data_IF_283397541342
#
_entry.id   IF_283397541342
#
_cell.length_a   1.000
_cell.length_b   1.000
_cell.length_c   1.000
_cell.angle_alpha   90.00
_cell.angle_beta   90.00
_cell.angle_gamma   90.00
#
_symmetry.space_group_name_H-M   'P 1'
#
loop_
_entity.id
_entity.type
_entity.pdbx_description
1 polymer ?
#
# COMPACT_ATOMS: atom_id res chain seq x y z
N UNK A 1 -6.79 6.96 -0.83
CA UNK A 1 -6.06 7.76 -0.01
C UNK A 1 -5.61 7.19 1.17
N UNK A 2 -4.58 7.43 1.98
CA UNK A 2 -4.51 6.64 2.99
C UNK A 2 -3.27 7.60 4.24
N UNK A 3 -3.40 7.71 5.40
CA UNK A 3 -2.33 8.73 6.36
C UNK A 3 -1.89 7.63 7.20
N UNK A 4 -0.59 8.05 7.61
CA UNK A 4 0.21 7.25 8.63
C UNK A 4 0.08 8.51 9.90
N UNK A 5 0.62 7.73 10.78
CA UNK A 5 0.91 8.54 11.67
C UNK A 5 1.98 8.00 13.32
N UNK A 6 2.84 8.46 12.38
CA UNK A 6 4.68 8.17 13.55
C UNK A 6 5.21 9.56 13.98
N UNK A 7 5.47 9.42 15.07
CA UNK A 7 5.71 10.46 15.94
C UNK A 7 7.34 9.74 15.95
N UNK A 8 8.28 10.25 15.09
CA UNK A 8 9.45 10.26 14.71
C UNK A 8 10.39 10.98 14.05
N UNK A 9 11.30 11.75 14.59
CA UNK A 9 12.46 12.08 13.48
C UNK A 9 12.19 11.97 12.38
N UNK A 10 12.25 11.25 12.03
CA UNK A 10 12.64 10.77 10.17
C UNK A 10 11.31 11.33 9.21
N UNK A 11 10.01 11.72 10.08
CA UNK A 11 9.20 11.83 9.32
C UNK A 11 8.78 13.35 10.08
N UNK A 12 9.50 14.24 10.36
CA UNK A 12 9.51 15.59 10.82
C UNK A 12 9.58 16.38 9.23
N UNK A 13 8.61 17.29 8.01
CA UNK A 13 9.04 18.03 7.24
C UNK A 13 8.43 16.99 6.13
N UNK A 14 7.68 15.70 6.47
CA UNK A 14 7.45 14.76 4.91
C UNK A 14 6.02 14.37 5.83
N UNK A 15 5.45 14.16 4.11
CA UNK A 15 4.10 14.04 4.05
C UNK A 15 3.71 12.56 4.74
N UNK A 16 2.93 12.49 5.71
CA UNK A 16 2.50 10.96 6.35
C UNK A 16 0.79 11.32 5.41
N UNK A 17 0.48 11.01 4.65
CA UNK A 17 -0.71 11.76 3.61
C UNK A 17 -0.37 11.84 2.46
N UNK A 18 -1.31 10.66 1.61
CA UNK A 18 -0.77 10.53 0.32
C UNK A 18 -2.22 9.76 -0.45
N UNK A 19 -2.36 10.59 -1.53
CA UNK A 19 -3.86 10.20 -2.24
C UNK A 19 -3.18 10.27 -4.03
N UNK A 20 -3.83 8.54 -4.39
CA UNK A 20 -3.46 8.19 -5.63
C UNK A 20 -4.72 7.52 -6.35
N UNK A 21 -4.66 8.54 -7.61
CA UNK A 21 -5.70 8.10 -8.29
C UNK A 21 -5.64 7.01 -9.50
N UNK A 22 -6.08 6.02 -8.85
CA UNK A 22 -5.62 4.47 -9.43
C UNK A 22 -5.75 4.08 -10.84
N UNK A 23 -4.84 4.31 -11.76
CA UNK A 23 -4.58 3.41 -13.09
C UNK A 23 -3.29 2.54 -13.04
N UNK A 24 -3.07 1.63 -14.18
CA UNK A 24 -2.26 0.92 -13.82
C UNK A 24 -0.73 1.90 -14.16
N UNK A 25 -0.91 2.99 -15.33
CA UNK A 25 0.30 4.05 -14.80
C UNK A 25 0.69 4.59 -13.61
N UNK A 26 -0.51 5.24 -12.99
CA UNK A 26 -0.43 5.53 -11.65
C UNK A 26 0.33 4.91 -10.52
N UNK A 27 -0.09 3.25 -10.72
CA UNK A 27 0.79 2.52 -9.78
C UNK A 27 2.09 2.44 -10.03
N UNK A 28 2.59 2.15 -11.23
CA UNK A 28 3.49 1.62 -11.87
C UNK A 28 4.53 3.13 -11.03
N UNK A 29 3.98 4.69 -11.61
CA UNK A 29 5.10 5.39 -11.42
C UNK A 29 5.26 5.77 -10.12
N UNK A 30 3.86 5.61 -9.16
CA UNK A 30 3.78 6.50 -7.92
C UNK A 30 4.00 5.40 -6.95
N UNK A 31 3.42 3.95 -7.05
CA UNK A 31 2.79 3.19 -6.29
C UNK A 31 4.42 1.97 -5.90
N UNK A 32 4.23 1.12 -7.30
CA UNK A 32 4.82 -0.30 -6.86
C UNK A 32 6.45 -0.57 -6.73
N UNK A 33 7.13 0.83 -6.51
CA UNK A 33 8.53 0.39 -5.87
C UNK A 33 8.46 0.85 -4.58
N UNK A 34 7.67 1.40 -3.70
CA UNK A 34 7.43 1.73 -2.23
C UNK A 34 8.24 0.51 -1.62
N UNK A 35 9.07 0.37 -0.75
CA UNK A 35 9.36 -0.62 -0.18
C UNK A 35 8.74 -0.54 1.04
N UNK A 36 8.96 -1.78 2.09
CA UNK A 36 8.31 -1.95 3.23
C UNK A 36 9.09 -1.15 4.57
N UNK A 37 8.71 -0.43 5.59
CA UNK A 37 10.10 -0.28 6.26
C UNK A 37 10.33 -1.11 7.47
N UNK A 38 10.91 -0.52 8.58
CA UNK A 38 10.90 -0.96 9.67
C UNK A 38 12.05 0.08 10.84
N UNK A 39 11.74 -0.16 12.01
CA UNK A 39 12.67 0.60 12.72
C UNK A 39 13.80 -0.77 13.18
N UNK A 40 15.23 -0.04 13.60
CA UNK A 40 16.02 -0.55 14.06
C UNK A 40 15.31 -2.02 15.17
N UNK A 41 15.34 -1.06 15.80
CA UNK A 41 14.69 -1.64 17.17
C UNK A 41 13.88 -2.70 17.61
N UNK A 42 13.24 -2.87 16.89
CA UNK A 42 11.82 -3.59 16.06
C UNK A 42 12.21 -4.44 15.20
N UNK A 43 12.93 -4.15 14.65
CA UNK A 43 13.86 -5.23 13.24
C UNK A 43 14.51 -6.30 14.56
N UNK A 44 15.36 -6.03 15.54
CA UNK A 44 16.07 -6.80 16.16
C UNK A 44 15.22 -7.57 17.00
N UNK A 45 14.13 -7.10 17.78
CA UNK A 45 13.38 -7.69 18.47
C UNK A 45 12.29 -9.32 17.66
N UNK A 46 12.22 -8.67 16.53
CA UNK A 46 11.45 -9.82 15.56
C UNK A 46 12.40 -11.16 14.83
N UNK A 47 13.95 -10.54 14.79
CA UNK A 47 14.86 -11.57 14.80
C UNK A 47 15.41 -12.37 15.69
N UNK A 48 14.89 -11.85 16.88
CA UNK A 48 15.20 -13.04 18.06
C UNK A 48 13.85 -13.73 18.44
N UNK A 49 12.87 -13.22 17.72
CA UNK A 49 11.50 -14.02 17.71
C UNK A 49 11.47 -15.15 15.95
N UNK A 50 12.82 -15.29 15.22
CA UNK A 50 13.03 -15.78 13.86
C UNK A 50 11.81 -15.09 12.91
N UNK A 51 11.71 -14.06 13.14
CA UNK A 51 10.82 -13.21 12.23
C UNK A 51 11.58 -11.97 11.27
N UNK A 52 11.27 -11.54 10.03
CA UNK A 52 12.02 -10.59 9.46
C UNK A 52 12.92 -11.21 8.63
N UNK A 53 13.63 -11.90 8.63
CA UNK A 53 14.68 -13.06 8.70
C UNK A 53 15.07 -12.57 7.22
N UNK A 54 14.21 -12.08 6.10
CA UNK A 54 14.04 -11.65 4.56
C UNK A 54 14.57 -10.33 4.78
N UNK A 55 14.47 -9.72 5.49
CA UNK A 55 14.78 -8.14 5.34
C UNK A 55 16.29 -7.55 5.53
N UNK A 56 16.43 -7.01 4.80
CA UNK A 56 17.77 -6.05 4.44
C UNK A 56 17.69 -4.40 4.00
N UNK A 57 18.63 -3.62 3.98
CA UNK A 57 18.60 -2.55 3.19
C UNK A 57 18.21 -2.56 1.96
N UNK A 58 17.92 -3.58 1.03
CA UNK A 58 18.43 -3.81 -0.11
C UNK A 58 16.97 -4.14 -0.32
N UNK A 59 15.82 -4.85 0.18
CA UNK A 59 14.27 -4.75 0.12
C UNK A 59 13.35 -4.01 0.82
N UNK A 60 14.39 -3.23 2.15
CA UNK A 60 13.42 -2.79 3.34
C UNK A 60 14.29 -1.05 3.08
N UNK A 61 13.20 -0.14 4.11
CA UNK A 61 13.91 0.78 4.31
C UNK A 61 13.89 0.69 6.24
N UNK A 62 14.91 0.70 6.25
CA UNK A 62 15.83 0.52 7.52
C UNK A 62 15.31 2.25 8.18
N UNK A 63 15.16 2.16 9.35
CA UNK A 63 15.22 3.91 10.44
C UNK A 63 15.62 3.27 11.71
N UNK A 64 16.76 4.45 11.95
CA UNK A 64 17.32 4.29 13.45
C UNK A 64 16.61 5.41 14.20
N UNK A 65 17.14 5.32 15.25
CA UNK A 65 16.77 6.67 16.22
C UNK A 65 16.34 8.46 15.49
N UNK A 66 16.66 8.59 14.38
CA UNK A 66 17.00 9.64 13.84
C UNK A 66 17.20 9.87 12.10
N UNK A 67 17.21 8.65 11.61
CA UNK A 67 17.20 8.88 10.09
C UNK A 67 17.47 7.76 9.43
N UNK A 68 16.90 7.33 7.86
CA UNK A 68 17.08 6.38 6.91
C UNK A 68 18.80 5.95 7.32
N UNK A 69 19.06 4.78 6.96
CA UNK A 69 20.10 3.91 7.24
C UNK A 69 20.54 3.19 5.63
N UNK A 70 19.78 3.40 4.75
CA UNK A 70 19.85 2.96 3.22
C UNK A 70 20.75 4.25 2.59
N UNK A 71 21.42 3.70 2.39
CA UNK A 71 22.43 4.63 1.24
C UNK A 71 21.96 5.33 0.33
N UNK A 72 21.31 4.77 -0.11
CA UNK A 72 20.20 4.89 -1.26
C UNK A 72 19.36 6.09 -1.01
N UNK A 73 18.75 6.69 0.39
CA UNK A 73 17.92 6.82 0.75
C UNK A 73 16.57 6.14 0.57
N UNK A 74 15.42 7.47 0.01
CA UNK A 74 14.25 6.88 -0.25
C UNK A 74 14.19 6.76 -1.76
N UNK A 75 13.05 5.96 -2.16
CA UNK A 75 13.03 5.93 -3.91
C UNK A 75 11.90 7.25 -4.01
N UNK A 76 10.74 7.72 -3.09
CA UNK A 76 9.94 8.56 -2.93
C UNK A 76 9.92 9.23 -1.61
N UNK A 77 9.70 10.64 -1.82
CA UNK A 77 9.79 11.49 -0.69
C UNK A 77 8.74 11.38 0.21
N UNK A 78 7.21 10.36 0.11
CA UNK A 78 6.47 10.08 0.76
C UNK A 78 6.19 8.05 0.92
N UNK A 79 7.85 7.71 0.81
CA UNK A 79 7.77 6.17 0.39
C UNK A 79 6.79 5.69 1.32
N UNK A 80 7.11 6.13 2.40
CA UNK A 80 6.70 5.12 3.99
C UNK A 80 5.30 5.36 3.82
N UNK A 81 4.42 6.66 3.39
CA UNK A 81 2.95 6.28 3.36
C UNK A 81 2.13 5.51 1.55
N UNK A 82 3.17 5.59 1.02
CA UNK A 82 3.05 5.13 -0.44
C UNK A 82 3.08 3.58 -0.26
N UNK A 83 4.03 2.78 0.81
CA UNK A 83 3.98 1.36 0.94
C UNK A 83 2.83 0.90 1.76
N UNK A 84 1.72 2.04 2.47
CA UNK A 84 1.29 1.52 2.99
C UNK A 84 -0.09 1.63 2.15
N UNK A 85 -0.55 2.24 0.89
CA UNK A 85 -1.42 2.26 0.16
C UNK A 85 -1.20 1.12 -0.35
N UNK A 86 0.59 0.35 -1.11
CA UNK A 86 0.88 -0.47 -1.39
C UNK A 86 0.43 -2.13 -0.89
N UNK A 87 0.27 -2.16 0.15
CA UNK A 87 -0.38 -3.25 1.22
C UNK A 87 -1.96 -2.94 1.01
N UNK A 88 -2.59 -1.86 1.48
CA UNK A 88 -4.32 -1.70 1.46
C UNK A 88 -4.46 -2.43 0.13
N UNK A 89 -3.79 -1.80 -1.15
CA UNK A 89 -3.98 -2.52 -2.67
C UNK A 89 -4.42 -4.13 -2.75
N UNK A 90 -2.91 -4.41 -2.00
CA UNK A 90 -3.06 -6.08 -1.94
C UNK A 90 -4.10 -6.57 -1.22
N UNK A 91 -4.34 -5.92 -0.40
CA UNK A 91 -5.42 -6.41 0.62
C UNK A 91 -6.61 -6.42 0.74
N UNK A 92 -7.36 -5.30 -0.42
CA UNK A 92 -8.36 -5.32 -1.15
C UNK A 92 -8.25 -6.41 -2.70
N UNK A 93 -7.23 -6.88 -3.08
CA UNK A 93 -7.56 -7.84 -4.15
C UNK A 93 -8.12 -9.09 -3.26
N UNK A 94 -8.03 -9.46 -2.05
CA UNK A 94 -8.29 -10.46 -0.85
C UNK A 94 -10.09 -10.46 -1.74
N UNK A 95 -10.73 -9.59 -2.17
CA UNK A 95 -12.28 -9.40 -2.71
C UNK A 95 -12.54 -10.82 -4.05
N UNK A 96 -11.61 -11.54 -4.94
CA UNK A 96 -11.18 -12.04 -5.70
C UNK A 96 -11.77 -11.30 -6.96
N UNK A 97 -12.36 -10.12 -6.20
CA UNK A 97 -12.84 -9.09 -7.58
C UNK A 97 -12.22 -7.86 -8.10
N UNK A 98 -11.74 -6.85 -9.24
CA UNK A 98 -11.63 -5.38 -8.85
C UNK A 98 -12.63 -4.81 -8.34
N UNK A 99 -12.13 -3.79 -7.21
CA UNK A 99 -13.11 -3.23 -6.64
C UNK A 99 -13.04 -1.37 -7.37
N UNK A 100 -14.37 -0.98 -7.55
CA UNK A 100 -14.55 0.15 -7.93
C UNK A 100 -14.78 0.99 -7.19
N UNK A 101 -13.89 1.91 -6.80
CA UNK A 101 -14.99 2.95 -5.70
C UNK A 101 -13.63 3.90 -4.89
N UNK A 102 -13.82 4.72 -4.20
CA UNK A 102 -12.95 4.94 -2.97
C UNK A 102 -12.80 4.56 -2.17
N UNK A 103 -11.03 4.16 -1.40
CA UNK A 103 -11.09 3.49 -0.31
C UNK A 103 -9.95 4.52 0.33
N UNK A 104 -10.30 4.96 1.59
CA UNK A 104 -9.59 6.34 2.90
C UNK A 104 -9.29 5.26 3.95
N UNK A 105 -8.20 5.48 3.94
CA UNK A 105 -7.45 4.45 5.00
C UNK A 105 -6.27 5.19 6.39
N UNK A 106 -6.80 5.48 7.35
CA UNK A 106 -6.23 6.10 8.32
C UNK A 106 -5.42 4.72 9.01
N UNK A 107 -3.56 4.73 9.70
CA UNK A 107 -3.44 4.14 10.58
C UNK A 107 -3.45 2.70 10.31
N UNK A 108 -4.09 2.33 8.93
CA UNK A 108 -4.89 0.83 8.92
C UNK A 108 -3.60 -0.10 8.72
N UNK A 109 -3.68 -1.61 9.19
CA UNK A 109 -2.57 -2.70 8.48
C UNK A 109 -3.75 -4.04 8.04
N UNK A 110 -3.35 -4.99 7.75
CA UNK A 110 -3.66 -5.72 7.09
C UNK A 110 -4.75 -6.40 7.84
N UNK A 111 -4.77 -6.51 9.19
CA UNK A 111 -5.80 -6.62 10.17
C UNK A 111 -7.06 -6.01 9.93
N UNK A 112 -6.89 -4.99 9.83
CA UNK A 112 -7.89 -3.69 9.87
C UNK A 112 -8.80 -3.74 8.14
N UNK A 113 -7.81 -3.91 7.20
CA UNK A 113 -8.26 -4.11 5.46
C UNK A 113 -9.04 -5.13 5.71
N UNK A 114 -8.70 -6.58 6.31
CA UNK A 114 -9.73 -7.68 6.33
C UNK A 114 -10.64 -7.43 6.90
N UNK A 115 -11.28 -6.81 8.30
CA UNK A 115 -12.19 -6.46 8.83
C UNK A 115 -13.12 -5.81 7.65
N UNK A 116 -12.49 -4.46 6.98
CA UNK A 116 -13.13 -3.55 6.05
C UNK A 116 -13.81 -4.42 5.26
N UNK A 117 -13.10 -5.71 4.58
CA UNK A 117 -13.80 -6.28 3.62
C UNK A 117 -14.68 -7.25 3.99
N UNK A 118 -14.20 -8.17 5.17
CA UNK A 118 -15.65 -8.89 5.75
C UNK A 118 -17.04 -8.63 5.97
N UNK A 119 -17.02 -6.71 6.04
CA UNK A 119 -17.52 -5.94 6.88
C UNK A 119 -18.80 -5.50 5.02
N UNK A 120 -17.56 -5.35 4.67
CA UNK A 120 -18.45 -5.10 3.23
C UNK A 120 -19.72 -6.05 2.69
N UNK A 121 -18.56 -7.16 2.64
CA UNK A 121 -19.37 -8.61 1.97
C UNK A 121 -20.42 -8.87 3.13
N UNK A 122 -20.66 -8.54 4.41
CA UNK A 122 -21.93 -8.87 5.17
C UNK A 122 -23.17 -7.88 4.74
N UNK A 123 -22.79 -6.56 3.92
CA UNK A 123 -23.65 -5.62 3.78
C UNK A 123 -24.07 -5.68 2.13
N UNK A 124 -25.22 -6.14 1.82
CA UNK A 124 -25.21 -6.87 0.63
C UNK A 124 -25.72 -5.46 -0.12
N UNK A 125 -26.62 -4.62 0.47
CA UNK A 125 -26.59 -3.26 -0.09
C UNK A 125 -25.53 -1.96 -0.43
N UNK A 126 -24.37 -2.72 0.23
CA UNK A 126 -23.65 -1.38 0.15
C UNK A 126 -22.81 -1.75 -1.23
N UNK A 127 -22.53 -2.80 -1.90
CA UNK A 127 -22.11 -2.99 -3.49
C UNK A 127 -22.91 -3.75 -4.14
N UNK A 128 -22.28 -3.64 -5.93
CA UNK A 128 -23.36 -4.32 -6.78
C UNK A 128 -21.99 -4.68 -7.80
N UNK A 129 -22.35 -6.00 -8.20
CA UNK A 129 -21.45 -6.66 -9.30
C UNK A 129 -22.02 -6.17 -10.29
N UNK A 130 -21.33 -5.17 -11.31
CA UNK A 130 -21.24 -4.89 -12.71
C UNK A 130 -20.12 -5.45 -13.68
N UNK A 131 -20.63 -5.16 -14.96
CA UNK A 131 -19.82 -6.08 -15.73
C UNK A 131 -19.89 -5.11 -17.29
N UNK A 132 -18.67 -4.95 -17.43
CA UNK A 132 -18.73 -3.83 -18.63
C UNK A 132 -18.43 -4.72 -19.91
N UNK A 133 -19.51 -4.87 -20.91
CA UNK A 133 -19.72 -5.70 -22.24
C UNK A 133 -18.45 -5.24 -22.44
N UNK A 134 -17.99 -3.96 -23.14
CA UNK A 134 -16.78 -3.63 -23.52
C UNK A 134 -15.69 -2.48 -22.90
N UNK A 135 -14.25 -3.25 -23.24
CA UNK A 135 -13.45 -2.68 -22.09
C UNK A 135 -13.06 -1.33 -22.84
N UNK A 136 -13.59 -0.75 -23.82
CA UNK A 136 -13.41 1.04 -23.73
C UNK A 136 -14.24 1.24 -22.33
N UNK A 137 -15.57 0.98 -22.09
CA UNK A 137 -16.30 1.79 -21.16
C UNK A 137 -15.55 1.32 -19.70
N UNK A 138 -15.05 0.02 -19.25
CA UNK A 138 -14.35 0.21 -17.95
C UNK A 138 -13.99 1.61 -17.66
N UNK A 139 -13.95 1.88 -16.84
CA UNK A 139 -13.66 2.99 -15.77
C UNK A 139 -12.39 3.29 -15.23
N UNK A 140 -11.25 1.75 -15.93
CA UNK A 140 -9.80 1.92 -15.36
C UNK A 140 -9.26 1.15 -16.46
N UNK A 141 -8.19 1.72 -16.96
CA UNK A 141 -7.33 1.60 -18.05
C UNK A 141 -6.85 -0.01 -18.02
N UNK A 142 -6.43 -0.31 -16.60
CA UNK A 142 -6.04 -1.53 -16.27
C UNK A 142 -6.87 -2.79 -16.22
N UNK A 143 -8.11 -2.45 -16.34
CA UNK A 143 -9.18 -4.03 -16.50
C UNK A 143 -8.97 -4.20 -18.09
N UNK A 144 -8.39 -3.68 -19.16
CA UNK A 144 -8.27 -3.87 -20.45
C UNK A 144 -7.35 -5.12 -20.57
N UNK A 145 -7.67 -6.05 -21.42
CA UNK A 145 -6.71 -7.14 -21.95
C UNK A 145 -5.27 -6.30 -22.13
N UNK A 146 -4.25 -6.73 -22.06
CA UNK A 146 -3.35 -6.36 -22.77
C UNK A 146 -3.52 -6.98 -24.01
N UNK A 147 -4.02 -5.95 -25.32
CA UNK A 147 -3.99 -6.10 -26.76
C UNK A 147 -2.09 -6.72 -26.97
N UNK A 148 -2.58 -8.60 -27.36
CA UNK A 148 -1.35 -9.25 -27.56
C UNK A 148 -0.98 -8.82 -28.81
N UNK A 149 0.60 -8.01 -28.64
CA UNK A 149 1.48 -7.37 -30.12
C UNK A 149 1.90 -8.64 -30.57
#
# INVERSE_FOLDING_TARGET
SFGIDFDHPVFRGRSQYASVDFSSTSFVKEVSRARTFGFMRDIEYLRSQNLALGGSVDNAIVVDEYRVLNEDGLRYEDEFVKHKILDAIGDLYLLGKSLVGESRGYKSGHALNNKLLRALLAIQDAWELVTFDDAGTAPISFMRPATAV
#
